data_IF_575076435213
#
_entry.id   IF_575076435213
#
_cell.length_a   1.000
_cell.length_b   1.000
_cell.length_c   1.000
_cell.angle_alpha   90.00
_cell.angle_beta   90.00
_cell.angle_gamma   90.00
#
_symmetry.space_group_name_H-M   'P 1'
#
loop_
_entity.id
_entity.type
_entity.pdbx_description
1 polymer ?
#
# COMPACT_ATOMS: atom_id res chain seq x y z
N UNK A 1 -18.00 -18.08 -11.81
CA UNK A 1 -17.01 -17.38 -11.21
C UNK A 1 -16.84 -16.05 -11.38
N UNK A 2 -16.20 -15.63 -9.89
CA UNK A 2 -16.11 -14.22 -10.52
C UNK A 2 -14.21 -14.21 -10.50
N UNK A 3 -13.82 -13.32 -11.40
CA UNK A 3 -12.19 -12.64 -11.10
C UNK A 3 -12.58 -11.69 -10.26
N UNK A 4 -11.58 -11.29 -9.53
CA UNK A 4 -10.95 -10.22 -8.87
C UNK A 4 -9.86 -10.10 -9.51
N UNK A 5 -9.49 -8.36 -9.76
CA UNK A 5 -7.86 -7.81 -10.32
C UNK A 5 -7.99 -6.72 -8.98
N UNK A 6 -6.52 -7.01 -9.32
CA UNK A 6 -5.55 -5.75 -8.31
C UNK A 6 -4.71 -5.43 -9.04
N UNK A 7 -3.67 -4.87 -8.28
CA UNK A 7 -2.40 -3.94 -8.38
C UNK A 7 -1.92 -4.35 -6.98
N UNK A 8 -0.18 -4.36 -7.15
CA UNK A 8 0.65 -4.17 -5.96
C UNK A 8 2.41 -3.55 -6.76
N UNK A 9 2.43 -3.13 -5.23
CA UNK A 9 3.75 -2.13 -5.68
C UNK A 9 4.91 -2.25 -4.14
N UNK A 10 6.42 -1.94 -4.37
CA UNK A 10 6.92 -2.04 -3.28
C UNK A 10 7.62 -0.82 -3.45
N UNK A 11 6.72 0.52 -3.82
CA UNK A 11 6.94 1.55 -3.61
C UNK A 11 8.37 2.19 -4.41
N UNK A 12 8.72 1.80 -5.26
CA UNK A 12 9.82 2.18 -6.19
C UNK A 12 10.46 3.17 -6.26
N UNK A 13 11.64 4.08 -6.36
CA UNK A 13 11.69 5.49 -6.70
C UNK A 13 12.22 4.99 -8.18
N UNK A 14 11.79 5.28 -9.22
CA UNK A 14 12.25 4.88 -10.55
C UNK A 14 12.83 5.82 -11.77
N UNK A 15 14.09 6.25 -12.16
CA UNK A 15 14.09 6.97 -12.48
C UNK A 15 13.75 7.94 -13.49
N UNK A 16 13.51 9.35 -13.44
CA UNK A 16 12.90 9.96 -14.54
C UNK A 16 13.78 9.53 -15.80
N UNK A 17 12.93 9.55 -17.06
CA UNK A 17 13.35 9.46 -18.61
C UNK A 17 14.08 11.67 -18.78
N UNK A 18 13.41 11.97 -18.43
CA UNK A 18 13.26 13.41 -18.52
C UNK A 18 14.59 14.17 -18.06
N UNK A 19 14.94 13.74 -16.58
CA UNK A 19 15.95 14.29 -15.55
C UNK A 19 17.00 13.40 -15.27
N UNK A 20 16.94 11.91 -15.49
CA UNK A 20 17.98 10.90 -14.85
C UNK A 20 17.71 10.43 -13.48
N UNK A 21 17.51 11.20 -13.30
CA UNK A 21 17.11 11.42 -11.48
C UNK A 21 15.63 10.64 -10.85
N UNK A 22 16.13 10.21 -9.71
CA UNK A 22 15.16 9.20 -9.16
C UNK A 22 14.03 10.12 -8.41
N UNK A 23 12.97 10.39 -8.72
CA UNK A 23 11.86 10.84 -7.47
C UNK A 23 12.15 10.38 -5.83
N UNK A 24 11.98 11.87 -5.83
CA UNK A 24 12.04 11.63 -4.30
C UNK A 24 10.89 10.91 -3.16
N UNK A 25 11.62 10.26 -2.18
CA UNK A 25 10.71 9.04 -1.45
C UNK A 25 8.85 9.59 -0.78
N UNK A 26 9.08 11.37 -0.83
CA UNK A 26 8.27 11.93 0.10
C UNK A 26 7.21 12.14 -1.41
N UNK A 27 7.99 12.37 -2.39
CA UNK A 27 6.97 12.25 -3.73
C UNK A 27 6.55 11.03 -4.37
N UNK A 28 6.41 9.84 -4.07
CA UNK A 28 6.84 8.87 -4.09
C UNK A 28 5.29 8.02 -3.53
N UNK A 29 5.97 8.68 -2.13
CA UNK A 29 4.86 7.85 -0.47
C UNK A 29 3.04 8.77 -1.47
N UNK A 30 3.18 10.44 -1.67
CA UNK A 30 2.22 10.64 -2.22
C UNK A 30 1.38 10.51 -3.06
N UNK A 31 2.44 10.09 -3.85
CA UNK A 31 1.78 9.15 -5.44
C UNK A 31 1.15 7.52 -5.28
N UNK A 32 1.67 7.31 -4.37
CA UNK A 32 1.30 5.69 -4.27
C UNK A 32 -0.64 5.95 -2.91
N UNK A 33 -0.64 6.96 -2.37
CA UNK A 33 -1.75 7.10 -2.13
C UNK A 33 -2.99 7.71 -3.11
N UNK A 34 -2.73 8.48 -3.92
CA UNK A 34 -3.00 8.60 -5.11
C UNK A 34 -3.11 7.56 -6.27
N UNK A 35 -2.05 6.74 -6.47
CA UNK A 35 -2.83 5.17 -7.07
C UNK A 35 -3.85 4.30 -6.24
N UNK A 36 -3.77 4.34 -4.78
CA UNK A 36 -4.72 3.98 -4.08
C UNK A 36 -6.15 4.36 -4.16
N UNK A 37 -5.87 5.70 -4.54
CA UNK A 37 -7.54 6.43 -5.12
C UNK A 37 -8.32 6.49 -6.30
N UNK A 38 -7.30 6.30 -7.11
CA UNK A 38 -7.04 6.30 -8.71
C UNK A 38 -8.01 4.65 -8.92
N UNK A 39 -7.68 3.43 -8.21
CA UNK A 39 -7.98 2.25 -8.66
C UNK A 39 -9.11 1.80 -7.73
N UNK A 40 -9.73 2.73 -7.03
CA UNK A 40 -10.51 2.21 -5.97
C UNK A 40 -12.11 2.73 -7.23
N UNK A 41 -11.54 4.10 -7.60
CA UNK A 41 -12.26 5.12 -8.86
C UNK A 41 -12.21 4.27 -10.15
N UNK A 42 -11.14 3.28 -10.84
CA UNK A 42 -11.69 2.67 -11.65
C UNK A 42 -12.30 1.67 -11.44
N UNK A 43 -12.57 0.93 -10.34
CA UNK A 43 -13.01 -0.29 -9.74
C UNK A 43 -12.25 -1.62 -9.67
N UNK A 44 -10.78 -1.34 -9.53
CA UNK A 44 -9.92 -2.23 -8.89
C UNK A 44 -10.40 -3.05 -7.52
N UNK A 45 -10.44 -4.29 -7.34
CA UNK A 45 -10.68 -5.25 -5.73
C UNK A 45 -9.79 -4.79 -5.17
N UNK A 46 -9.08 -4.86 -5.41
CA UNK A 46 -7.28 -4.84 -4.10
C UNK A 46 -6.07 -4.08 -4.76
N UNK A 47 -5.99 -3.29 -3.99
CA UNK A 47 -4.33 -2.61 -3.48
C UNK A 47 -3.55 -2.83 -2.76
N UNK A 48 -2.61 -3.76 -3.28
CA UNK A 48 -1.14 -3.98 -2.05
C UNK A 48 -0.17 -3.86 -2.42
N UNK A 49 0.34 -3.22 -1.00
CA UNK A 49 1.91 -2.89 -0.81
C UNK A 49 2.57 -3.71 -0.17
N UNK A 50 4.34 -3.94 -0.98
CA UNK A 50 4.96 -4.33 0.20
C UNK A 50 5.65 -3.33 0.47
N UNK A 51 6.97 -4.27 1.30
CA UNK A 51 8.58 -2.99 1.89
C UNK A 51 9.79 -3.26 1.24
N UNK A 52 10.61 -2.56 1.25
CA UNK A 52 11.62 -2.69 0.82
C UNK A 52 12.58 -1.69 1.88
N UNK A 53 13.08 -2.48 2.38
CA UNK A 53 14.56 -1.60 3.60
C UNK A 53 16.06 -1.03 2.28
N UNK A 54 15.53 -0.34 1.47
CA UNK A 54 16.99 -0.21 0.83
C UNK A 54 16.39 1.49 0.78
N UNK A 55 17.30 2.07 -0.47
CA UNK A 55 17.09 3.71 -1.12
C UNK A 55 16.45 3.78 -2.18
N UNK A 56 16.63 2.47 -2.47
CA UNK A 56 15.21 2.56 -4.10
C UNK A 56 14.08 2.39 -4.30
N UNK A 57 13.48 2.24 -2.80
CA UNK A 57 12.05 2.09 -2.02
C UNK A 57 11.78 2.90 -1.04
N UNK A 58 10.52 3.94 -1.64
CA UNK A 58 10.01 4.49 -0.62
C UNK A 58 9.23 4.24 0.26
N UNK A 59 8.85 3.05 0.27
CA UNK A 59 8.17 2.37 1.15
C UNK A 59 8.96 1.31 2.81
N UNK A 60 8.69 1.86 3.96
CA UNK A 60 9.37 1.13 4.98
C UNK A 60 8.30 1.12 5.76
N UNK A 61 7.36 1.46 6.05
CA UNK A 61 5.74 1.30 6.95
C UNK A 61 4.61 1.31 5.90
N UNK A 62 4.15 0.02 5.61
CA UNK A 62 3.49 -0.08 4.20
C UNK A 62 1.78 0.59 5.47
N UNK A 63 1.82 -0.28 5.89
CA UNK A 63 0.54 0.27 7.24
C UNK A 63 -0.05 1.46 7.14
N UNK A 64 0.39 2.88 7.29
CA UNK A 64 0.35 4.02 7.34
C UNK A 64 0.11 4.33 6.10
N UNK A 65 0.86 4.05 5.07
CA UNK A 65 0.00 4.14 3.64
C UNK A 65 -1.07 3.83 3.47
N UNK A 66 -1.66 2.42 3.83
CA UNK A 66 -2.81 2.10 3.56
C UNK A 66 -3.65 2.31 4.06
N UNK A 67 -3.32 3.09 5.96
CA UNK A 67 -4.22 3.65 6.54
C UNK A 67 -4.60 4.74 6.06
N UNK A 68 -3.61 5.79 4.71
CA UNK A 68 -4.20 6.86 4.40
C UNK A 68 -4.58 6.40 2.80
N UNK A 69 -4.80 5.59 2.07
CA UNK A 69 -5.32 5.33 1.06
C UNK A 69 -7.08 4.73 1.99
N UNK A 70 -7.13 3.85 3.15
CA UNK A 70 -8.22 3.50 3.62
C UNK A 70 -9.56 4.70 3.91
N UNK A 71 -9.05 5.98 4.30
CA UNK A 71 -9.38 6.90 4.58
C UNK A 71 -10.09 7.81 3.16
N UNK A 72 -9.26 7.68 2.19
CA UNK A 72 -9.59 8.41 0.89
C UNK A 72 -10.41 7.52 -0.17
N UNK A 73 -10.85 6.33 0.50
CA UNK A 73 -11.63 5.45 -0.64
C UNK A 73 -13.03 4.47 0.06
N UNK A 74 -13.48 3.92 -0.85
CA UNK A 74 -14.72 3.27 -0.72
C UNK A 74 -14.67 2.00 -0.44
N UNK A 75 -14.43 1.42 -1.21
CA UNK A 75 -14.62 0.14 -2.33
C UNK A 75 -13.46 -0.54 -1.86
N UNK A 76 -11.95 -0.60 -2.50
CA UNK A 76 -10.92 -0.97 -2.89
C UNK A 76 -10.55 -1.81 -1.13
N UNK A 77 -9.99 -3.27 -1.56
CA UNK A 77 -9.82 -3.45 -0.30
C UNK A 77 -7.71 -3.29 -0.29
N UNK A 78 -7.28 -3.36 0.84
CA UNK A 78 -6.05 -2.89 1.16
C UNK A 78 -5.28 -3.77 1.81
N UNK A 79 -4.28 -4.37 1.28
CA UNK A 79 -3.35 -5.46 1.41
C UNK A 79 -1.96 -4.96 1.60
N UNK A 80 -1.31 -6.08 2.46
CA UNK A 80 0.06 -6.04 2.61
C UNK A 80 0.60 -7.11 1.40
N UNK A 81 1.59 -6.72 0.87
CA UNK A 81 2.18 -7.98 -0.31
C UNK A 81 3.82 -7.60 -0.11
N UNK A 82 4.29 -8.46 0.88
CA UNK A 82 3.84 -9.16 2.16
C UNK A 82 3.80 -8.42 3.52
N UNK A 83 3.35 -9.12 4.63
CA UNK A 83 3.79 -8.22 6.11
C UNK A 83 5.03 -9.45 6.34
N UNK A 84 6.36 -9.00 6.51
CA UNK A 84 7.14 -10.18 6.87
C UNK A 84 7.21 -10.60 8.39
N UNK A 85 6.15 -11.46 8.64
CA UNK A 85 5.81 -11.79 10.02
C UNK A 85 7.12 -12.20 10.80
N UNK A 86 8.50 -12.54 10.40
CA UNK A 86 9.61 -13.12 10.76
C UNK A 86 10.26 -11.77 11.46
N UNK A 87 9.89 -10.20 11.22
CA UNK A 87 10.72 -9.31 11.55
C UNK A 87 9.98 -8.29 12.49
N UNK A 88 8.55 -8.39 12.49
CA UNK A 88 7.88 -7.70 12.82
C UNK A 88 6.92 -8.41 14.45
N UNK A 89 6.29 -7.21 15.05
CA UNK A 89 5.63 -7.75 16.42
C UNK A 89 4.40 -8.27 15.82
N UNK A 90 3.92 -9.88 16.55
CA UNK A 90 2.33 -10.16 15.48
C UNK A 90 1.61 -8.99 16.72
N UNK A 91 1.52 -9.09 17.61
CA UNK A 91 0.57 -8.62 18.81
C UNK A 91 0.30 -6.67 17.73
N UNK A 92 1.72 -5.97 17.23
CA UNK A 92 1.46 -4.86 16.78
C UNK A 92 0.73 -4.86 14.97
N UNK A 93 0.83 -5.96 14.13
CA UNK A 93 0.44 -6.81 13.49
C UNK A 93 -1.33 -6.23 13.53
N UNK A 94 -0.87 -7.35 14.15
CA UNK A 94 -2.74 -7.17 14.83
C UNK A 94 -3.73 -5.94 15.09
N UNK A 95 -2.86 -4.97 16.18
CA UNK A 95 -3.71 -3.74 16.37
C UNK A 95 -3.20 -2.84 14.69
N UNK A 96 -2.51 -2.74 13.97
CA UNK A 96 -2.12 -2.03 13.01
C UNK A 96 -3.54 -2.21 11.58
N UNK A 97 -3.64 -3.74 11.39
CA UNK A 97 -4.48 -4.05 10.87
C UNK A 97 -6.02 -4.05 11.38
N UNK A 98 -6.54 -3.87 12.36
CA UNK A 98 -7.81 -3.70 13.23
C UNK A 98 -7.99 -2.56 13.21
N UNK A 99 -6.92 -1.17 12.90
CA UNK A 99 -7.17 -0.02 13.04
C UNK A 99 -7.34 0.42 11.18
N UNK A 100 -6.96 0.14 10.13
CA UNK A 100 -7.12 -0.50 8.97
C UNK A 100 -8.40 -0.52 8.61
N UNK A 101 -8.64 -1.11 9.58
CA UNK A 101 -9.88 -2.47 8.78
C UNK A 101 -11.14 -1.17 9.18
N UNK A 102 -11.27 -0.87 10.41
CA UNK A 102 -11.47 0.44 11.45
C UNK A 102 -12.00 1.01 10.24
N UNK A 103 -11.00 2.03 9.98
CA UNK A 103 -10.28 2.94 9.06
C UNK A 103 -11.74 2.96 7.60
N UNK A 104 -11.23 2.07 7.15
CA UNK A 104 -11.67 1.20 5.94
C UNK A 104 -13.09 0.46 5.99
N UNK A 105 -13.71 0.78 7.00
CA UNK A 105 -15.27 -0.19 7.37
C UNK A 105 -15.35 -1.33 6.70
N UNK A 106 -13.81 -2.59 7.29
CA UNK A 106 -13.99 -3.77 6.81
C UNK A 106 -13.08 -4.14 5.46
N UNK A 107 -12.25 -3.23 5.24
CA UNK A 107 -11.43 -3.60 4.00
C UNK A 107 -9.87 -3.77 3.94
N UNK A 108 -9.45 -4.12 5.25
CA UNK A 108 -8.34 -4.56 4.90
C UNK A 108 -7.80 -6.14 5.20
N UNK A 109 -6.75 -6.07 4.31
CA UNK A 109 -6.43 -7.79 4.57
C UNK A 109 -4.87 -8.02 4.18
N UNK A 110 -4.49 -9.45 4.94
CA UNK A 110 -3.01 -9.30 5.06
C UNK A 110 -2.40 -10.43 4.71
N UNK A 111 -1.69 -10.01 3.72
CA UNK A 111 -0.83 -11.28 2.88
C UNK A 111 0.54 -11.79 3.36
N UNK A 112 1.32 -12.36 4.17
CA UNK A 112 2.23 -13.08 4.80
C UNK A 112 2.89 -13.75 4.14
#
# INVERSE_FOLDING_TARGET
MTIELGISTFGETTLLESTGKAISHDQRIRELVEEIELADQVGLDIYAIGEHHREDFAVSALEIVLAAGAVNTKKIRLSSAVTILSSIDPVRVYQQYATIDALSSGRAEIMA
#
